data_IF_048857953744
#
_entry.id   IF_048857953744
#
_cell.length_a   1.000
_cell.length_b   1.000
_cell.length_c   1.000
_cell.angle_alpha   90.00
_cell.angle_beta   90.00
_cell.angle_gamma   90.00
#
_symmetry.space_group_name_H-M   'P 1'
#
loop_
_entity.id
_entity.type
_entity.pdbx_description
1 polymer ?
#
# COMPACT_ATOMS: atom_id res chain seq x y z
N UNK A 1 -0.20 -7.18 -9.31
CA UNK A 1 -0.66 -6.62 -8.39
C UNK A 1 -1.68 -4.94 -8.13
N UNK A 2 -1.76 -4.34 -9.34
CA UNK A 2 -2.71 -3.16 -9.26
C UNK A 2 -4.00 -3.69 -9.58
N UNK A 3 -4.87 -4.40 -8.78
CA UNK A 3 -5.95 -4.23 -9.65
C UNK A 3 -6.20 -3.01 -10.22
N UNK A 4 -6.88 -3.09 -11.27
CA UNK A 4 -7.55 -2.16 -11.83
C UNK A 4 -8.49 -1.79 -11.54
N UNK A 5 -8.95 -0.45 -11.17
CA UNK A 5 -10.03 0.05 -10.84
C UNK A 5 -11.58 -0.56 -10.94
N UNK A 6 -12.26 -1.18 -9.75
CA UNK A 6 -13.95 -1.38 -10.45
C UNK A 6 -13.85 -0.69 -11.40
N UNK A 7 -14.77 -0.80 -12.25
CA UNK A 7 -15.70 0.11 -13.25
C UNK A 7 -16.02 0.87 -12.77
N UNK A 8 -16.14 1.92 -12.90
CA UNK A 8 -16.84 2.95 -12.37
C UNK A 8 -15.77 3.47 -11.35
N UNK A 9 -14.51 3.53 -11.05
CA UNK A 9 -13.82 3.60 -10.03
C UNK A 9 -12.82 4.52 -10.44
N UNK A 10 -12.27 5.47 -9.26
CA UNK A 10 -11.11 6.22 -9.28
C UNK A 10 -10.21 5.79 -8.16
N UNK A 11 -8.88 5.95 -8.29
CA UNK A 11 -7.68 5.81 -7.21
C UNK A 11 -7.47 7.08 -6.96
N UNK A 12 -6.95 7.07 -5.76
CA UNK A 12 -6.06 8.00 -4.91
C UNK A 12 -4.48 7.19 -5.19
N UNK A 13 -4.14 8.07 -6.45
CA UNK A 13 -2.32 7.84 -6.49
C UNK A 13 -1.38 7.96 -5.41
N UNK A 14 -1.61 9.05 -5.11
CA UNK A 14 -0.53 10.09 -4.34
C UNK A 14 -1.92 11.30 -3.44
N UNK A 15 -1.71 11.29 -2.70
CA UNK A 15 -2.09 12.54 -1.40
C UNK A 15 -0.73 12.67 -0.07
N UNK A 16 -0.26 13.71 -0.49
CA UNK A 16 0.56 14.10 0.84
C UNK A 16 0.38 15.37 1.05
N UNK A 17 0.70 15.88 2.41
CA UNK A 17 0.69 16.71 3.06
C UNK A 17 2.53 17.04 3.54
N UNK A 18 2.85 18.50 2.96
CA UNK A 18 3.85 18.73 3.70
C UNK A 18 3.91 18.34 5.21
N UNK A 19 5.15 18.01 5.56
CA UNK A 19 5.32 17.94 7.21
C UNK A 19 5.00 19.15 8.20
N UNK A 20 5.39 20.18 7.52
CA UNK A 20 5.07 21.66 8.43
C UNK A 20 3.56 22.15 8.36
N UNK A 21 2.75 21.19 7.44
CA UNK A 21 1.78 21.47 7.13
C UNK A 21 0.97 20.58 7.83
N UNK A 22 1.07 19.08 8.44
CA UNK A 22 0.48 18.27 8.72
C UNK A 22 -0.61 18.65 10.14
N UNK A 23 -1.58 17.62 10.27
CA UNK A 23 -2.59 17.91 11.11
C UNK A 23 -3.24 19.30 11.23
N UNK A 24 -3.26 20.01 10.30
CA UNK A 24 -4.03 20.96 9.92
C UNK A 24 -5.45 20.69 9.20
N UNK A 25 -5.80 19.41 8.81
CA UNK A 25 -7.11 18.83 7.60
C UNK A 25 -6.76 19.13 6.32
N UNK A 26 -5.42 19.53 5.58
CA UNK A 26 -5.32 19.66 4.36
C UNK A 26 -5.62 17.92 3.49
N UNK A 27 -5.10 17.05 3.70
CA UNK A 27 -5.73 15.72 3.32
C UNK A 27 -7.77 15.77 3.11
N UNK A 28 -7.72 16.06 4.23
CA UNK A 28 -9.34 15.96 4.32
C UNK A 28 -10.29 16.68 3.54
N UNK A 29 -9.34 17.75 3.60
CA UNK A 29 -10.48 18.86 2.55
C UNK A 29 -10.09 18.78 1.08
N UNK A 30 -8.43 17.97 0.60
CA UNK A 30 -8.61 17.20 -1.04
C UNK A 30 -9.34 16.49 -1.18
N UNK A 31 -9.62 15.16 0.06
CA UNK A 31 -10.77 14.12 -0.02
C UNK A 31 -11.95 14.80 -0.51
N UNK A 32 -12.46 15.87 0.54
CA UNK A 32 -13.66 16.21 0.34
C UNK A 32 -13.95 16.91 -0.85
N UNK A 33 -12.84 17.33 -1.77
CA UNK A 33 -13.31 17.70 -3.11
C UNK A 33 -12.97 16.76 -4.16
N UNK A 34 -12.35 15.80 -3.62
CA UNK A 34 -12.25 14.98 -4.55
C UNK A 34 -13.64 14.02 -4.82
N UNK A 35 -14.14 13.68 -3.39
CA UNK A 35 -15.60 13.18 -3.53
C UNK A 35 -16.53 13.72 -4.50
N UNK A 36 -16.52 15.00 -4.09
CA UNK A 36 -17.50 15.85 -4.83
C UNK A 36 -17.24 15.94 -6.03
N UNK A 37 -15.97 16.23 -6.93
CA UNK A 37 -15.86 16.07 -8.35
C UNK A 37 -16.13 14.24 -9.00
N UNK A 38 -16.05 13.45 -8.02
CA UNK A 38 -16.30 12.23 -8.13
C UNK A 38 -17.81 11.58 -8.85
N UNK A 39 -18.59 12.63 -7.73
CA UNK A 39 -20.25 12.58 -7.44
C UNK A 39 -20.81 13.08 -8.73
N UNK A 40 -20.08 14.04 -9.22
CA UNK A 40 -20.65 14.86 -10.68
C UNK A 40 -20.27 13.88 -11.94
N UNK A 41 -19.59 12.69 -11.57
CA UNK A 41 -18.58 11.86 -13.02
C UNK A 41 -19.42 10.62 -12.74
N UNK A 42 -20.51 10.40 -11.81
CA UNK A 42 -21.32 9.02 -11.61
C UNK A 42 -20.15 8.18 -11.40
N UNK A 43 -19.24 8.35 -10.75
CA UNK A 43 -17.79 7.34 -10.44
C UNK A 43 -18.56 6.66 -8.72
N UNK A 44 -18.73 5.84 -8.81
CA UNK A 44 -19.36 5.06 -7.58
C UNK A 44 -18.11 4.73 -6.68
N UNK A 45 -16.13 4.49 -7.05
CA UNK A 45 -15.76 4.05 -5.84
C UNK A 45 -14.56 4.57 -6.18
N UNK A 46 -14.09 4.46 -4.70
CA UNK A 46 -12.30 5.42 -4.69
C UNK A 46 -11.55 4.62 -3.77
N UNK A 47 -10.83 3.83 -5.20
CA UNK A 47 -9.87 3.46 -3.96
C UNK A 47 -8.29 3.68 -3.39
N UNK A 48 -7.78 3.74 -2.70
CA UNK A 48 -6.17 3.62 -2.19
C UNK A 48 -4.96 2.59 -1.81
N UNK A 49 -3.76 2.68 -2.10
CA UNK A 49 -2.36 1.94 -1.60
C UNK A 49 -1.74 2.61 -0.88
N UNK A 50 -1.90 2.36 0.36
CA UNK A 50 -0.74 3.08 1.56
C UNK A 50 0.35 1.99 2.07
N UNK A 51 1.32 2.19 2.48
CA UNK A 51 2.00 1.72 3.35
C UNK A 51 1.65 1.70 4.70
N UNK A 52 2.43 1.27 5.76
CA UNK A 52 2.05 0.70 7.13
C UNK A 52 2.64 2.20 8.15
N UNK A 53 1.91 3.30 7.83
CA UNK A 53 2.56 4.67 8.25
C UNK A 53 1.26 4.25 9.45
N UNK A 54 1.15 4.49 10.24
CA UNK A 54 -0.03 4.50 11.26
C UNK A 54 -1.23 5.46 11.22
N UNK A 55 -0.66 6.87 10.81
CA UNK A 55 -1.22 8.39 11.07
C UNK A 55 -2.02 8.53 9.71
N UNK A 56 -1.30 7.33 8.46
CA UNK A 56 -1.83 7.59 7.02
C UNK A 56 -2.99 6.43 7.23
N UNK A 57 -3.18 4.88 7.91
CA UNK A 57 -3.75 4.41 7.89
C UNK A 57 -4.74 4.67 8.73
N UNK A 58 -4.81 5.43 9.79
CA UNK A 58 -6.07 6.22 10.61
C UNK A 58 -6.48 6.95 9.86
N UNK A 59 -5.93 7.68 9.15
CA UNK A 59 -6.72 8.88 8.24
C UNK A 59 -7.69 8.22 7.01
N UNK A 60 -7.25 7.37 6.54
CA UNK A 60 -8.20 6.27 5.47
C UNK A 60 -9.54 5.64 6.42
N UNK A 61 -9.02 5.29 7.68
CA UNK A 61 -10.64 4.61 8.45
C UNK A 61 -11.25 5.77 8.80
N UNK A 62 -10.64 6.96 9.34
CA UNK A 62 -12.12 7.86 9.60
C UNK A 62 -12.33 9.08 8.66
N UNK A 63 -11.69 8.80 7.48
CA UNK A 63 -12.38 9.14 6.43
C UNK A 63 -13.12 8.00 5.75
N UNK A 64 -13.56 7.08 6.37
CA UNK A 64 -14.88 6.27 5.65
C UNK A 64 -14.23 4.80 4.61
N UNK A 65 -12.88 5.24 4.46
CA UNK A 65 -12.47 3.57 3.72
C UNK A 65 -12.47 2.65 4.37
N UNK A 66 -13.01 1.60 3.87
CA UNK A 66 -12.75 0.06 4.64
C UNK A 66 -11.37 -0.15 3.90
N UNK A 67 -10.94 -1.45 4.58
CA UNK A 67 -9.39 -1.97 4.35
C UNK A 67 -9.91 -2.95 3.58
N UNK A 68 -9.55 -3.69 2.74
CA UNK A 68 -10.29 -4.34 1.78
C UNK A 68 -9.01 -5.68 1.24
N UNK A 69 -7.99 -5.32 1.16
CA UNK A 69 -6.88 -5.76 1.17
C UNK A 69 -5.42 -5.29 1.32
N UNK A 70 -4.89 -6.59 1.41
CA UNK A 70 -3.65 -6.10 2.40
C UNK A 70 -2.12 -7.75 1.82
N UNK A 71 -1.30 -6.78 1.62
CA UNK A 71 0.12 -7.58 1.20
C UNK A 71 1.85 -7.39 1.74
N UNK A 72 2.42 -8.15 1.45
CA UNK A 72 3.68 -7.52 2.01
C UNK A 72 4.74 -7.05 0.82
N UNK A 73 5.31 -6.30 0.94
CA UNK A 73 6.50 -5.37 0.08
C UNK A 73 7.66 -6.29 1.16
N UNK A 74 8.56 -7.43 0.47
CA UNK A 74 9.41 -7.73 0.74
C UNK A 74 10.53 -7.31 0.08
N UNK A 75 11.80 -6.79 0.59
CA UNK A 75 13.00 -6.11 -0.27
C UNK A 75 14.62 -7.39 0.37
N UNK A 76 14.97 -7.78 -0.39
CA UNK A 76 16.20 -8.51 -0.13
C UNK A 76 17.25 -7.78 -0.77
N UNK A 77 18.66 -7.45 0.27
CA UNK A 77 19.13 -6.61 -0.04
C UNK A 77 20.91 -6.77 0.09
N UNK A 78 20.95 -7.84 0.44
CA UNK A 78 22.48 -9.05 0.98
C UNK A 78 22.23 -9.95 0.35
N UNK A 79 23.43 -10.38 0.13
CA UNK A 79 23.24 -11.82 -0.80
C UNK A 79 22.80 -13.02 0.27
N UNK A 80 22.74 -12.78 1.31
CA UNK A 80 22.15 -13.72 2.28
C UNK A 80 20.34 -13.57 2.24
N UNK A 81 20.01 -12.46 2.16
CA UNK A 81 18.33 -12.41 1.96
C UNK A 81 18.06 -12.88 0.36
N UNK A 82 18.96 -12.24 -0.88
CA UNK A 82 18.65 -12.99 -2.39
C UNK A 82 18.68 -14.76 -1.87
N UNK A 83 19.63 -15.29 -1.14
CA UNK A 83 19.69 -17.16 -1.07
C UNK A 83 18.46 -17.23 -0.34
N UNK A 84 17.66 -16.34 0.60
CA UNK A 84 16.62 -16.73 1.37
C UNK A 84 14.97 -16.88 0.57
N UNK A 85 15.51 -16.06 -0.67
CA UNK A 85 14.60 -15.62 -1.21
C UNK A 85 14.22 -16.26 -3.11
N UNK A 86 15.16 -16.47 -3.12
CA UNK A 86 15.40 -17.08 -4.53
C UNK A 86 16.82 -18.13 -4.92
N UNK A 87 16.84 -19.02 -5.68
CA UNK A 87 17.83 -20.16 -6.08
C UNK A 87 18.44 -18.84 -7.25
N UNK A 88 19.54 -18.07 -7.88
CA UNK A 88 19.97 -18.19 -8.52
C UNK A 88 19.96 -18.84 -9.63
N UNK A 89 19.99 -18.29 -11.01
CA UNK A 89 19.88 -19.01 -12.29
C UNK A 89 21.71 -19.21 -12.61
N UNK A 90 22.30 -20.58 -13.11
CA UNK A 90 23.75 -20.83 -13.08
C UNK A 90 24.08 -19.44 -13.93
N UNK A 91 25.66 -18.86 -13.71
CA UNK A 91 26.22 -17.08 -14.12
C UNK A 91 25.12 -16.50 -13.83
N UNK A 92 24.09 -16.28 -13.04
CA UNK A 92 23.48 -14.57 -12.71
C UNK A 92 23.81 -14.21 -10.87
N UNK A 93 24.10 -13.11 -10.94
CA UNK A 93 24.18 -12.67 -9.12
C UNK A 93 23.29 -12.02 -8.83
N UNK A 94 22.64 -12.57 -8.14
CA UNK A 94 21.63 -11.46 -7.66
C UNK A 94 22.14 -10.22 -6.60
N UNK A 95 21.33 -8.91 -7.11
CA UNK A 95 22.06 -7.93 -6.35
C UNK A 95 20.66 -7.32 -5.86
N UNK A 96 19.84 -7.17 -6.21
CA UNK A 96 18.70 -6.34 -5.28
C UNK A 96 17.59 -7.43 -5.76
N UNK A 97 16.41 -7.51 -4.59
CA UNK A 97 15.29 -8.28 -5.02
C UNK A 97 13.89 -7.69 -4.64
N UNK A 98 12.78 -7.72 -5.04
CA UNK A 98 11.58 -6.50 -4.91
C UNK A 98 10.23 -7.81 -5.05
N UNK A 99 10.01 -8.29 -3.77
CA UNK A 99 9.20 -9.44 -3.94
C UNK A 99 7.78 -9.03 -2.92
N UNK A 100 6.57 -9.81 -3.66
CA UNK A 100 5.31 -9.41 -2.89
C UNK A 100 4.99 -11.04 -2.15
N UNK A 101 4.72 -10.85 -1.17
CA UNK A 101 3.88 -11.78 -0.08
C UNK A 101 2.77 -11.85 0.42
N UNK A 102 1.88 -12.36 -0.59
CA UNK A 102 0.50 -12.61 -0.43
C UNK A 102 0.25 -13.38 0.44
N UNK A 103 0.33 -12.56 1.81
CA UNK A 103 -0.25 -13.74 2.68
C UNK A 103 -1.40 -12.76 3.90
N UNK A 104 -1.96 -13.34 4.63
CA UNK A 104 -2.23 -12.86 6.13
C UNK A 104 -1.99 -13.71 6.77
N UNK A 105 -1.92 -14.86 6.80
CA UNK A 105 -1.30 -15.34 8.04
C UNK A 105 -0.04 -14.49 8.81
N UNK A 106 -0.03 -14.57 9.85
CA UNK A 106 0.93 -13.26 10.59
C UNK A 106 2.24 -14.20 11.46
N UNK A 107 2.02 -15.95 11.34
CA UNK A 107 3.05 -16.44 11.73
C UNK A 107 4.43 -16.14 9.98
N UNK A 108 3.81 -16.07 8.98
CA UNK A 108 4.78 -16.16 7.69
C UNK A 108 5.45 -14.86 8.00
N UNK A 109 4.03 -13.73 8.12
CA UNK A 109 4.80 -12.49 8.24
C UNK A 109 5.84 -12.16 9.00
N UNK A 110 5.71 -12.98 10.58
CA UNK A 110 6.76 -12.54 11.46
C UNK A 110 8.08 -13.53 11.05
N UNK A 111 7.79 -14.74 10.53
CA UNK A 111 9.01 -15.43 9.57
C UNK A 111 9.35 -14.69 8.36
N UNK A 112 8.96 -14.09 7.57
CA UNK A 112 9.52 -13.01 6.49
C UNK A 112 10.21 -11.57 7.25
N UNK A 113 9.53 -11.04 8.56
CA UNK A 113 10.43 -9.99 9.35
C UNK A 113 11.52 -10.73 9.87
N UNK A 114 11.52 -11.95 10.24
CA UNK A 114 12.49 -12.43 10.61
C UNK A 114 14.03 -12.51 9.79
N UNK A 115 13.70 -13.15 8.22
CA UNK A 115 15.02 -13.54 7.69
C UNK A 115 15.07 -12.08 6.81
N UNK A 116 13.92 -11.10 6.32
CA UNK A 116 14.56 -9.85 5.85
C UNK A 116 14.55 -8.66 6.77
N UNK A 117 15.40 -8.21 6.58
CA UNK A 117 15.89 -6.32 7.42
C UNK A 117 14.45 -5.71 6.83
N UNK A 118 13.89 -5.59 5.63
CA UNK A 118 13.12 -4.84 4.89
C UNK A 118 11.72 -5.27 4.44
N UNK A 119 10.73 -5.32 5.64
CA UNK A 119 9.42 -5.54 4.84
C UNK A 119 8.31 -4.85 5.56
N UNK A 120 7.31 -4.41 4.28
CA UNK A 120 6.43 -2.84 4.76
C UNK A 120 4.83 -3.37 4.58
N UNK A 121 4.19 -3.35 5.07
CA UNK A 121 2.49 -3.75 4.57
C UNK A 121 2.02 -2.99 3.81
N UNK A 122 1.17 -3.62 2.74
CA UNK A 122 0.78 -2.21 1.87
C UNK A 122 -1.01 -3.16 1.80
N UNK A 123 -1.55 -1.08 1.97
CA UNK A 123 -2.64 -1.67 2.25
C UNK A 123 -3.79 -0.97 1.32
N UNK A 124 -4.67 -1.59 0.68
CA UNK A 124 -5.75 -1.50 -0.22
C UNK A 124 -6.68 -0.78 0.80
N UNK A 125 -7.48 0.48 0.28
CA UNK A 125 -8.56 0.83 1.26
C UNK A 125 -9.44 1.21 0.05
N UNK A 126 -10.65 1.13 0.04
CA UNK A 126 -11.79 0.79 -0.42
C UNK A 126 -13.36 1.94 -0.03
N UNK A 127 -13.26 3.17 -0.67
CA UNK A 127 -14.72 4.11 0.14
C UNK A 127 -15.68 3.75 -1.49
N UNK A 128 -17.23 3.95 -1.07
CA UNK A 128 -18.13 4.09 -1.64
C UNK A 128 -18.31 5.69 -1.87
N UNK A 129 -18.04 6.32 -2.89
CA UNK A 129 -18.57 7.90 -3.11
C UNK A 129 -19.92 8.58 -3.45
#
# INVERSE_FOLDING_TARGET
CQASPAPHGATIDTVVVHPDHQRAGIASWLLAELVRRLQGRNLAQLDGWTRDDPGTLAWYRTSGFDLTYRYLHVYASSEAEMNNAVTPYPGLIPRLGFFHADTQDAEVEADLRRRFSRVHACHRFLRQV
#
